data_IF_723083649097
#
_entry.id   IF_723083649097
#
_cell.length_a   1.000
_cell.length_b   1.000
_cell.length_c   1.000
_cell.angle_alpha   90.00
_cell.angle_beta   90.00
_cell.angle_gamma   90.00
#
_symmetry.space_group_name_H-M   'P 1'
#
loop_
_entity.id
_entity.type
_entity.pdbx_description
1 polymer ?
#
# COMPACT_ATOMS: atom_id res chain seq x y z
N UNK A 1 12.55 2.48 3.97
CA UNK A 1 13.62 1.41 4.29
C UNK A 1 13.09 0.07 3.98
N UNK A 2 12.26 -0.27 2.68
CA UNK A 2 12.24 -1.14 2.48
C UNK A 2 11.58 -1.41 0.98
N UNK A 3 12.39 -0.48 -0.13
CA UNK A 3 11.83 -0.50 -1.19
C UNK A 3 12.75 -0.30 -2.30
N UNK A 4 13.77 -0.61 -1.86
CA UNK A 4 15.39 -1.50 -3.07
C UNK A 4 15.59 -2.66 -3.03
N UNK A 5 14.76 -3.79 -3.13
CA UNK A 5 14.60 -5.26 -3.46
C UNK A 5 14.04 -6.06 -4.68
N UNK A 6 14.46 -6.79 -5.15
CA UNK A 6 14.38 -7.86 -6.55
C UNK A 6 13.04 -7.31 -6.57
N UNK A 7 12.70 -7.88 -8.00
CA UNK A 7 10.89 -7.54 -8.07
C UNK A 7 10.20 -8.58 -8.01
N UNK A 8 10.46 -9.91 -7.67
CA UNK A 8 9.82 -10.86 -6.70
C UNK A 8 9.45 -10.16 -5.40
N UNK A 9 10.48 -9.75 -4.84
CA UNK A 9 10.39 -9.63 -3.08
C UNK A 9 9.59 -8.20 -3.25
N UNK A 10 9.18 -7.51 -3.50
CA UNK A 10 8.45 -6.23 -3.68
C UNK A 10 7.15 -6.95 -4.33
N UNK A 11 6.70 -7.77 -4.79
CA UNK A 11 5.68 -8.05 -5.34
C UNK A 11 4.74 -9.17 -4.44
N UNK A 12 5.75 -9.65 -3.93
CA UNK A 12 5.09 -10.13 -2.32
C UNK A 12 5.26 -9.68 -1.10
N UNK A 13 5.52 -8.64 -0.95
CA UNK A 13 5.54 -7.17 0.00
C UNK A 13 4.13 -6.94 -0.23
N UNK A 14 3.83 -6.62 -1.44
CA UNK A 14 2.68 -5.54 -1.55
C UNK A 14 1.65 -6.44 -1.38
N UNK A 15 1.91 -7.83 -1.66
CA UNK A 15 0.36 -8.77 -1.62
C UNK A 15 0.13 -9.16 -0.21
N UNK A 16 1.22 -9.21 0.57
CA UNK A 16 1.25 -9.42 2.05
C UNK A 16 0.69 -8.02 2.70
N UNK A 17 0.81 -6.58 2.38
CA UNK A 17 0.46 -5.51 2.74
C UNK A 17 -1.47 -5.07 2.68
N UNK A 18 -1.33 -5.97 1.33
CA UNK A 18 -2.87 -6.18 1.20
C UNK A 18 -3.22 -7.15 1.87
N UNK A 19 -3.43 -8.31 1.63
CA UNK A 19 -3.52 -8.95 2.78
C UNK A 19 -3.39 -8.27 4.44
N UNK A 20 -3.09 -7.68 4.87
CA UNK A 20 -2.94 -7.26 6.07
C UNK A 20 -3.95 -5.98 6.37
N UNK A 21 -3.70 -5.52 5.36
CA UNK A 21 -5.06 -4.12 4.79
C UNK A 21 -6.41 -4.95 5.01
N UNK A 22 -6.46 -6.03 4.35
CA UNK A 22 -7.82 -6.69 4.24
C UNK A 22 -8.04 -7.23 5.45
N UNK A 23 -7.67 -7.63 6.70
CA UNK A 23 -7.75 -7.93 7.81
C UNK A 23 -7.59 -7.46 8.85
N UNK A 24 -6.88 -6.07 9.00
CA UNK A 24 -6.46 -5.14 10.12
C UNK A 24 -7.26 -3.82 10.18
N UNK A 25 -7.74 -3.74 8.41
CA UNK A 25 -7.95 -2.43 7.99
C UNK A 25 -6.99 -0.79 8.03
N UNK A 26 -7.89 -0.38 8.39
CA UNK A 26 -6.57 1.58 8.50
C UNK A 26 -5.55 1.42 9.08
N UNK A 27 -5.41 0.65 10.38
CA UNK A 27 -4.56 0.63 11.66
C UNK A 27 -3.14 0.26 10.78
N UNK A 28 -2.84 -0.72 9.65
CA UNK A 28 -2.26 -0.77 8.46
C UNK A 28 -1.43 0.49 7.96
N UNK A 29 -2.18 1.39 7.84
CA UNK A 29 -1.75 2.99 7.42
C UNK A 29 -0.70 3.73 7.88
N UNK A 30 -0.94 3.51 9.34
CA UNK A 30 -0.10 4.00 10.62
C UNK A 30 1.60 3.32 10.42
N UNK A 31 1.98 1.98 9.18
CA UNK A 31 3.11 2.12 9.45
C UNK A 31 3.93 2.06 6.97
N UNK A 32 2.91 3.02 7.15
CA UNK A 32 3.50 3.64 5.33
C UNK A 32 3.56 5.03 5.65
N UNK A 33 3.93 5.88 4.71
CA UNK A 33 4.15 7.15 4.68
C UNK A 33 2.95 7.50 4.63
N UNK A 34 2.74 9.39 4.40
CA UNK A 34 1.49 9.88 4.85
C UNK A 34 0.54 9.34 3.27
N UNK A 35 -0.51 9.06 3.42
CA UNK A 35 -1.50 8.85 2.50
C UNK A 35 -1.95 10.28 2.16
N UNK A 36 -1.19 11.07 1.05
CA UNK A 36 -1.14 12.61 0.81
C UNK A 36 -0.96 12.65 -0.56
N UNK A 37 -0.84 13.39 -1.13
CA UNK A 37 -0.43 14.11 -2.65
C UNK A 37 0.79 13.93 -2.86
N UNK A 38 1.68 14.08 -1.96
CA UNK A 38 3.02 14.19 -2.23
C UNK A 38 3.16 12.53 -2.76
N UNK A 39 3.27 11.72 -1.53
CA UNK A 39 3.21 10.37 -1.89
C UNK A 39 1.95 9.55 -3.02
N UNK A 40 1.50 9.97 -3.38
CA UNK A 40 0.70 9.67 -4.25
C UNK A 40 1.29 9.95 -5.74
N UNK A 41 2.16 10.84 -5.69
CA UNK A 41 2.86 10.82 -6.62
C UNK A 41 3.82 9.77 -7.57
N UNK A 42 4.12 9.02 -6.44
CA UNK A 42 5.08 7.86 -6.43
C UNK A 42 4.03 6.76 -6.96
N UNK A 43 4.13 6.21 -7.84
CA UNK A 43 3.24 5.08 -8.51
C UNK A 43 2.87 4.14 -7.92
N UNK A 44 3.87 3.45 -7.13
CA UNK A 44 3.77 2.36 -6.31
C UNK A 44 2.96 2.62 -4.92
N UNK A 45 3.20 3.86 -4.57
CA UNK A 45 2.38 4.17 -3.45
C UNK A 45 0.69 4.35 -3.66
N UNK A 46 0.68 5.26 -5.11
CA UNK A 46 -0.32 5.20 -5.24
C UNK A 46 -1.40 3.87 -5.56
N UNK A 47 -0.67 2.88 -6.36
CA UNK A 47 -1.18 1.76 -6.55
C UNK A 47 -1.86 1.03 -5.65
N UNK A 48 -0.84 1.50 -4.33
CA UNK A 48 -1.36 0.54 -2.96
C UNK A 48 -2.68 1.00 -2.35
N UNK A 49 -2.26 2.74 -2.31
CA UNK A 49 -3.50 3.52 -1.78
C UNK A 49 -4.83 3.17 -2.35
N UNK A 50 -4.76 3.48 -3.62
CA UNK A 50 -6.36 3.00 -4.21
C UNK A 50 -6.61 1.32 -4.50
N UNK A 51 -5.80 0.62 -4.01
CA UNK A 51 -6.69 -0.73 -3.92
C UNK A 51 -7.22 -0.75 -2.15
N UNK A 52 -6.45 0.56 -1.31
CA UNK A 52 -7.21 0.11 0.04
C UNK A 52 -8.35 1.04 -0.26
N UNK A 53 -8.75 1.66 -0.89
CA UNK A 53 -9.84 2.49 -1.27
C UNK A 53 -10.54 1.68 -1.89
N UNK A 54 -10.48 0.81 -2.67
CA UNK A 54 -11.14 -0.18 -3.62
C UNK A 54 -11.77 -1.09 -2.56
N UNK A 55 -10.77 -1.37 -1.61
CA UNK A 55 -11.26 -2.36 -0.38
C UNK A 55 -12.02 -1.84 0.46
N UNK A 56 -12.20 -0.79 0.43
CA UNK A 56 -13.01 0.49 1.34
C UNK A 56 -14.16 0.69 0.98
N UNK A 57 -14.70 0.33 -0.26
CA UNK A 57 -15.66 0.76 -1.07
C UNK A 57 -15.89 2.33 -1.46
N UNK A 58 -14.44 2.73 -2.12
CA UNK A 58 -14.00 4.57 -2.26
C UNK A 58 -14.02 4.53 -3.72
N UNK A 59 -14.46 5.85 -3.98
CA UNK A 59 -13.87 5.98 -5.38
C UNK A 59 -12.36 5.86 -5.68
#
# INVERSE_FOLDING_TARGET
LFLNLAGEVRELAIKLLLSLYKTHGTIVKRYLPPDNEQTRRIKKYRDIFDAFDRMDGRP
#
